data_IF_226274180448
#
_entry.id   IF_226274180448
#
_cell.length_a   1.000
_cell.length_b   1.000
_cell.length_c   1.000
_cell.angle_alpha   90.00
_cell.angle_beta   90.00
_cell.angle_gamma   90.00
#
_symmetry.space_group_name_H-M   'P 1'
#
loop_
_entity.id
_entity.type
_entity.pdbx_description
1 polymer ?
#
# COMPACT_ATOMS: atom_id res chain seq x y z
N UNK A 1 3.31 -38.95 29.20
CA UNK A 1 3.24 -37.48 28.42
C UNK A 1 3.89 -38.24 27.38
N UNK A 2 2.91 -37.55 26.23
CA UNK A 2 2.72 -38.06 25.05
C UNK A 2 3.34 -37.10 24.02
N UNK A 3 4.78 -36.79 23.62
CA UNK A 3 5.09 -35.65 22.48
C UNK A 3 5.07 -35.95 21.10
N UNK A 4 3.73 -34.94 20.64
CA UNK A 4 3.26 -35.39 19.02
C UNK A 4 4.26 -34.50 18.23
N UNK A 5 5.24 -35.67 17.67
CA UNK A 5 5.87 -34.88 16.43
C UNK A 5 5.44 -34.05 15.51
N UNK A 6 5.44 -33.13 15.17
CA UNK A 6 5.24 -32.13 14.17
C UNK A 6 5.80 -32.76 12.96
N UNK A 7 4.55 -33.03 11.37
CA UNK A 7 4.97 -33.57 10.57
C UNK A 7 5.89 -32.67 9.77
N UNK A 8 6.53 -34.11 8.99
CA UNK A 8 7.22 -33.00 8.00
C UNK A 8 6.89 -31.87 7.04
N UNK A 9 5.43 -31.78 6.74
CA UNK A 9 4.84 -30.53 5.91
C UNK A 9 5.21 -29.43 6.44
N UNK A 10 5.13 -29.73 7.70
CA UNK A 10 5.59 -27.93 8.64
C UNK A 10 6.88 -27.66 8.77
N UNK A 11 7.58 -28.49 8.83
CA UNK A 11 8.96 -28.37 8.66
C UNK A 11 9.75 -27.53 7.30
N UNK A 12 8.49 -27.99 6.14
CA UNK A 12 9.17 -27.11 4.75
C UNK A 12 8.52 -25.98 4.52
N UNK A 13 7.64 -25.26 5.53
CA UNK A 13 7.35 -23.79 5.47
C UNK A 13 7.91 -23.69 6.26
N UNK A 14 8.42 -23.98 7.43
CA UNK A 14 9.10 -23.72 8.23
C UNK A 14 10.59 -22.71 7.20
N UNK A 15 10.99 -23.84 6.57
CA UNK A 15 12.09 -23.43 5.99
C UNK A 15 12.43 -22.65 5.09
N UNK A 16 10.93 -22.50 4.32
CA UNK A 16 10.71 -21.61 3.50
C UNK A 16 10.78 -20.17 3.61
N UNK A 17 9.76 -19.99 5.41
CA UNK A 17 10.01 -18.99 5.65
C UNK A 17 11.14 -18.13 6.60
N UNK A 18 11.98 -18.89 6.69
CA UNK A 18 13.13 -18.61 7.15
C UNK A 18 14.15 -17.95 5.91
N UNK A 19 14.08 -18.58 4.85
CA UNK A 19 14.60 -18.18 3.79
C UNK A 19 14.18 -17.14 3.32
N UNK A 20 13.06 -16.43 3.50
CA UNK A 20 12.28 -15.32 3.18
C UNK A 20 13.15 -13.97 3.75
N UNK A 21 12.80 -14.85 5.70
CA UNK A 21 13.01 -12.96 6.46
C UNK A 21 15.09 -13.31 6.26
N UNK A 22 15.30 -14.06 6.18
CA UNK A 22 16.78 -13.78 5.86
C UNK A 22 17.48 -13.04 4.56
N UNK A 23 16.38 -12.91 3.57
CA UNK A 23 16.48 -11.97 1.97
C UNK A 23 15.95 -10.61 2.33
N UNK A 24 15.39 -10.52 3.54
CA UNK A 24 14.80 -8.54 3.52
C UNK A 24 15.97 -7.84 3.67
N UNK A 25 16.80 -7.32 2.96
CA UNK A 25 17.30 -6.28 2.78
C UNK A 25 16.79 -5.46 2.89
N UNK A 26 16.69 -4.49 4.21
CA UNK A 26 16.13 -2.85 3.88
C UNK A 26 16.50 -2.29 3.29
N UNK A 27 16.03 -2.51 1.71
CA UNK A 27 16.86 -1.16 1.08
C UNK A 27 16.21 0.03 1.34
N UNK A 28 17.30 1.01 2.10
CA UNK A 28 16.95 2.22 2.05
C UNK A 28 16.93 2.53 0.75
N UNK A 29 16.07 3.55 0.58
CA UNK A 29 16.03 4.03 -0.76
C UNK A 29 16.55 6.35 -0.60
N UNK A 30 17.38 6.40 -1.48
CA UNK A 30 17.70 7.96 -1.63
C UNK A 30 16.38 8.44 -2.91
N UNK A 31 15.84 9.60 -2.47
CA UNK A 31 14.95 10.29 -3.14
C UNK A 31 15.54 11.51 -3.73
N UNK A 32 15.81 11.40 -4.69
CA UNK A 32 16.74 13.12 -5.19
C UNK A 32 15.40 13.70 -6.65
N UNK A 33 15.17 14.82 -6.44
CA UNK A 33 14.45 15.79 -7.39
C UNK A 33 14.99 16.69 -7.72
N UNK A 34 14.70 16.68 -9.31
CA UNK A 34 14.99 18.01 -10.72
C UNK A 34 13.79 18.76 -10.64
N UNK A 35 13.75 20.14 -10.94
CA UNK A 35 12.72 21.49 -11.48
C UNK A 35 13.16 21.11 -12.87
N UNK A 36 12.38 20.78 -13.58
CA UNK A 36 12.52 20.37 -15.04
C UNK A 36 12.91 22.01 -15.78
N UNK A 37 11.66 22.58 -15.55
CA UNK A 37 11.80 24.19 -16.12
C UNK A 37 12.59 24.20 -17.63
N UNK A 38 12.73 25.67 -18.04
CA UNK A 38 13.06 25.61 -19.67
C UNK A 38 14.08 24.58 -20.47
N UNK A 39 15.25 24.49 -20.02
CA UNK A 39 16.34 23.68 -20.14
C UNK A 39 15.74 22.50 -21.08
N UNK A 40 16.67 22.24 -22.38
CA UNK A 40 15.74 20.79 -22.80
C UNK A 40 16.43 19.60 -22.34
N UNK A 41 17.68 19.66 -21.14
CA UNK A 41 18.46 18.67 -20.80
C UNK A 41 18.54 19.06 -19.60
N UNK A 42 18.93 17.90 -18.85
CA UNK A 42 19.39 18.06 -17.01
C UNK A 42 19.75 17.25 -16.53
N UNK A 43 20.93 17.00 -15.15
CA UNK A 43 21.32 15.95 -14.74
C UNK A 43 20.64 15.81 -13.23
N UNK A 44 20.92 14.77 -12.68
CA UNK A 44 20.00 14.14 -11.31
C UNK A 44 21.41 13.66 -10.82
N UNK A 45 21.92 13.88 -9.69
CA UNK A 45 22.36 12.69 -9.39
C UNK A 45 22.16 11.92 -8.01
N UNK A 46 22.31 10.70 -7.49
CA UNK A 46 21.58 10.29 -6.52
C UNK A 46 22.32 9.23 -5.80
N UNK A 47 22.84 9.02 -4.50
CA UNK A 47 23.40 8.27 -3.31
C UNK A 47 22.61 7.50 -2.54
N UNK A 48 22.58 6.44 -2.45
CA UNK A 48 22.33 5.39 -1.49
C UNK A 48 23.56 4.72 -0.84
N UNK A 49 23.84 4.77 0.49
CA UNK A 49 24.69 3.88 1.25
C UNK A 49 23.53 2.18 1.47
N UNK A 50 24.33 1.36 1.56
CA UNK A 50 23.80 -0.07 1.67
C UNK A 50 24.55 -0.94 2.54
N UNK A 51 23.96 -1.39 3.69
CA UNK A 51 23.82 -1.72 4.58
C UNK A 51 23.97 -3.36 4.80
N UNK A 52 25.07 -4.22 4.89
CA UNK A 52 24.72 -5.76 5.20
C UNK A 52 24.57 -5.68 6.43
N UNK A 53 23.97 -6.61 7.33
CA UNK A 53 23.90 -7.33 8.22
C UNK A 53 25.03 -8.10 8.81
N UNK A 54 25.40 -8.11 9.75
CA UNK A 54 26.78 -9.25 10.55
C UNK A 54 26.26 -9.63 11.93
N UNK A 55 26.37 -11.22 11.77
CA UNK A 55 25.63 -11.60 13.01
C UNK A 55 27.07 -11.75 13.87
N UNK A 56 27.37 -11.43 15.12
CA UNK A 56 27.96 -11.56 16.45
C UNK A 56 27.31 -12.20 17.46
N UNK A 57 28.40 -12.65 17.97
CA UNK A 57 27.95 -13.67 19.29
C UNK A 57 29.00 -12.95 20.69
N UNK A 58 28.08 -12.32 21.49
CA UNK A 58 28.57 -11.84 22.47
C UNK A 58 28.56 -12.93 23.98
N UNK A 59 29.68 -13.17 24.17
CA UNK A 59 29.20 -13.62 25.26
C UNK A 59 28.98 -12.90 26.18
N UNK A 60 27.58 -13.06 27.18
CA UNK A 60 27.79 -12.48 28.75
C UNK A 60 27.15 -13.50 29.58
N UNK A 61 27.49 -12.81 30.85
CA UNK A 61 27.53 -13.99 31.61
C UNK A 61 25.91 -13.60 32.32
N UNK A 62 25.39 -14.83 33.36
CA UNK A 62 24.42 -15.27 33.69
C UNK A 62 24.26 -16.36 34.62
N UNK A 63 23.14 -16.21 34.90
CA UNK A 63 23.02 -17.52 36.33
C UNK A 63 22.37 -18.58 35.61
N UNK A 64 22.75 -19.66 35.18
CA UNK A 64 22.27 -21.19 35.33
C UNK A 64 21.82 -22.25 36.21
N UNK A 65 20.80 -22.82 35.79
CA UNK A 65 20.66 -23.64 36.92
C UNK A 65 20.54 -25.51 36.34
N UNK A 66 21.56 -26.10 37.57
CA UNK A 66 21.17 -27.87 37.17
C UNK A 66 20.59 -28.95 38.34
N UNK A 67 20.23 -29.47 37.91
CA UNK A 67 19.90 -30.63 38.91
C UNK A 67 20.82 -31.33 39.38
N UNK A 68 20.71 -31.14 40.14
CA UNK A 68 21.96 -32.14 41.46
C UNK A 68 21.39 -33.15 42.48
N UNK A 69 21.76 -34.41 42.32
CA UNK A 69 21.14 -35.82 42.86
C UNK A 69 21.29 -35.54 44.45
N UNK A 70 20.29 -35.45 45.04
CA UNK A 70 20.10 -34.70 46.86
C UNK A 70 19.78 -35.91 47.79
N UNK A 71 20.25 -37.08 46.87
CA UNK A 71 19.43 -38.54 47.89
C UNK A 71 18.21 -39.30 47.62
N UNK A 72 17.81 -40.12 48.34
CA UNK A 72 16.78 -40.76 47.76
C UNK A 72 15.69 -40.22 48.91
N UNK A 73 13.63 -40.57 48.57
CA UNK A 73 12.92 -40.31 49.59
C UNK A 73 12.22 -41.15 49.33
N UNK A 74 12.02 -41.93 50.57
CA UNK A 74 11.23 -43.33 50.27
C UNK A 74 9.51 -42.85 50.40
N UNK A 75 8.94 -43.15 49.39
CA UNK A 75 7.74 -42.52 48.91
C UNK A 75 6.67 -44.18 49.23
N UNK A 76 5.66 -44.25 50.18
CA UNK A 76 5.26 -45.42 50.15
C UNK A 76 3.46 -44.92 49.71
N UNK A 77 3.43 -45.80 48.86
CA UNK A 77 2.09 -46.20 48.31
C UNK A 77 1.36 -47.08 48.73
N UNK A 78 -0.27 -46.98 48.19
CA UNK A 78 -1.01 -48.49 49.21
C UNK A 78 -0.94 -49.24 47.38
N UNK A 79 0.00 -50.50 48.38
CA UNK A 79 0.13 -51.27 47.23
C UNK A 79 -1.19 -52.51 46.70
N UNK A 80 -1.13 -53.73 46.59
CA UNK A 80 -2.05 -55.04 46.52
C UNK A 80 -3.18 -54.47 47.93
N UNK A 81 -4.48 -54.78 47.75
CA UNK A 81 -5.59 -55.36 48.29
C UNK A 81 -5.61 -56.65 48.37
N UNK A 82 -5.16 -57.26 49.27
CA UNK A 82 -5.88 -58.80 48.99
C UNK A 82 -6.87 -59.13 50.50
N UNK A 83 -8.11 -59.98 50.36
CA UNK A 83 -9.01 -60.42 51.15
C UNK A 83 -8.46 -61.83 51.68
N UNK A 84 -8.21 -61.36 52.95
CA UNK A 84 -8.36 -62.69 53.44
C UNK A 84 -9.08 -63.56 54.28
N UNK A 85 -9.31 -64.18 54.46
CA UNK A 85 -10.59 -65.16 54.83
C UNK A 85 -9.73 -66.29 55.81
N UNK A 86 -10.38 -66.45 57.26
CA UNK A 86 -9.91 -67.45 57.96
C UNK A 86 -11.52 -67.87 58.79
N UNK A 87 -11.39 -69.56 58.71
CA UNK A 87 -12.62 -70.05 58.99
C UNK A 87 -12.49 -69.92 60.47
N UNK A 88 -13.79 -69.72 61.12
CA UNK A 88 -13.74 -69.33 62.56
C UNK A 88 -14.96 -70.75 62.98
N UNK A 89 -14.42 -71.82 64.19
CA UNK A 89 -15.11 -72.42 64.30
C UNK A 89 -16.49 -72.39 65.08
N UNK A 90 -17.73 -72.89 64.40
CA UNK A 90 -19.17 -72.53 64.73
C UNK A 90 -19.81 -71.29 64.34
N UNK A 91 -18.55 -70.84 63.65
CA UNK A 91 -19.59 -69.13 63.39
C UNK A 91 -19.40 -69.01 61.40
N UNK A 92 -18.60 -69.89 61.14
CA UNK A 92 -18.45 -69.91 59.18
C UNK A 92 -16.96 -69.13 58.95
N UNK A 93 -17.03 -68.37 58.16
CA UNK A 93 -15.83 -67.94 57.51
C UNK A 93 -15.71 -66.12 57.73
N UNK A 94 -14.91 -65.97 58.45
CA UNK A 94 -14.75 -64.11 58.40
C UNK A 94 -13.57 -63.97 57.51
N UNK A 95 -13.82 -62.41 56.77
CA UNK A 95 -13.26 -62.20 55.55
C UNK A 95 -12.63 -60.33 55.35
N UNK A 96 -11.64 -60.24 55.77
CA UNK A 96 -11.01 -58.81 55.59
C UNK A 96 -10.71 -58.44 54.80
N UNK A 97 -10.21 -57.50 54.44
CA UNK A 97 -9.45 -56.73 53.42
C UNK A 97 -7.77 -55.91 53.80
N UNK A 98 -6.67 -57.04 53.35
CA UNK A 98 -5.34 -56.03 54.22
C UNK A 98 -4.68 -55.64 53.04
N UNK A 99 -3.98 -54.44 53.02
CA UNK A 99 -3.69 -53.78 52.06
C UNK A 99 -2.63 -53.52 52.27
N UNK A 100 -1.41 -54.28 51.06
CA UNK A 100 0.17 -53.88 51.83
C UNK A 100 0.51 -52.68 51.48
N UNK A 101 1.31 -51.80 52.19
CA UNK A 101 1.98 -51.12 51.81
C UNK A 101 3.19 -51.04 51.11
N UNK A 102 3.73 -50.58 49.81
CA UNK A 102 4.72 -50.79 48.68
C UNK A 102 5.38 -49.32 48.80
N UNK A 103 6.44 -50.00 49.14
CA UNK A 103 7.69 -48.54 49.70
C UNK A 103 9.29 -48.45 48.59
N UNK A 104 8.93 -47.63 47.94
CA UNK A 104 10.41 -47.50 46.42
C UNK A 104 10.85 -45.97 47.46
N UNK A 105 12.20 -46.23 47.15
CA UNK A 105 13.55 -45.00 47.35
C UNK A 105 12.79 -44.31 45.87
N UNK A 106 13.03 -43.34 46.11
CA UNK A 106 12.56 -42.59 44.74
C UNK A 106 14.18 -41.39 44.72
N UNK A 107 14.40 -40.91 43.22
CA UNK A 107 15.44 -39.99 43.49
C UNK A 107 14.95 -38.17 43.93
N UNK A 108 15.52 -37.96 44.71
CA UNK A 108 15.32 -36.47 44.87
C UNK A 108 16.46 -35.34 44.17
N UNK A 109 16.01 -34.34 43.70
CA UNK A 109 17.18 -33.67 42.84
C UNK A 109 16.94 -32.68 43.77
N UNK A 110 17.92 -31.75 43.66
CA UNK A 110 18.00 -30.25 44.15
C UNK A 110 18.69 -29.10 42.88
N UNK A 111 18.06 -28.13 42.94
CA UNK A 111 18.40 -27.12 41.82
C UNK A 111 19.25 -26.30 42.39
N UNK A 112 20.73 -26.53 41.85
CA UNK A 112 22.25 -25.67 41.99
C UNK A 112 21.94 -24.39 41.14
N UNK A 113 22.28 -23.39 41.43
CA UNK A 113 22.25 -22.29 40.63
C UNK A 113 23.89 -21.90 40.43
N UNK A 114 24.22 -21.47 39.75
CA UNK A 114 25.90 -21.01 39.20
C UNK A 114 26.19 -19.98 38.08
N UNK A 115 27.23 -19.42 37.98
CA UNK A 115 27.19 -18.37 37.56
C UNK A 115 27.86 -18.98 35.94
N UNK A 116 27.35 -18.68 34.84
CA UNK A 116 27.72 -19.26 33.62
C UNK A 116 28.12 -17.82 32.51
N UNK A 117 28.75 -18.71 31.49
CA UNK A 117 28.69 -17.34 30.64
C UNK A 117 27.62 -18.37 29.38
N UNK A 118 27.07 -17.33 28.89
CA UNK A 118 25.63 -18.10 27.41
C UNK A 118 26.33 -17.08 26.41
N UNK A 119 25.87 -17.04 25.17
CA UNK A 119 26.42 -16.86 23.83
C UNK A 119 24.92 -16.20 23.67
N UNK A 120 24.88 -14.18 23.35
CA UNK A 120 23.76 -13.72 22.73
C UNK A 120 24.07 -13.14 21.51
N UNK A 121 22.97 -13.36 20.40
CA UNK A 121 22.53 -13.60 19.49
C UNK A 121 22.76 -11.80 19.22
N UNK A 122 23.71 -11.01 18.82
CA UNK A 122 23.74 -9.60 17.86
C UNK A 122 23.62 -9.62 16.65
N UNK A 123 22.65 -8.74 16.25
CA UNK A 123 22.77 -8.30 14.81
C UNK A 123 23.22 -6.92 14.94
N UNK A 124 24.29 -6.53 13.84
CA UNK A 124 24.68 -5.49 13.66
C UNK A 124 24.95 -4.93 12.49
N UNK A 125 23.86 -3.73 12.15
CA UNK A 125 23.95 -3.32 10.60
C UNK A 125 25.26 -2.34 10.31
N UNK A 126 26.54 -3.36 9.57
CA UNK A 126 27.69 -2.14 8.89
C UNK A 126 27.46 -2.06 7.39
N UNK A 127 27.90 -0.95 7.21
CA UNK A 127 28.63 -0.48 5.64
C UNK A 127 28.94 -1.56 4.95
N UNK A 128 28.63 -1.94 3.40
CA UNK A 128 28.95 -2.83 2.56
C UNK A 128 29.21 -1.95 1.53
N UNK A 129 28.37 -1.30 0.52
CA UNK A 129 28.89 -0.45 -0.67
C UNK A 129 27.87 0.56 -0.90
N UNK A 130 28.25 1.58 -1.18
CA UNK A 130 27.80 2.77 -1.78
C UNK A 130 26.69 2.39 -3.34
N UNK A 131 25.56 3.03 -3.81
CA UNK A 131 25.46 3.03 -4.98
C UNK A 131 25.51 4.53 -5.24
N UNK A 132 26.17 5.27 -6.17
CA UNK A 132 26.15 6.28 -7.04
C UNK A 132 25.76 6.44 -8.34
N UNK A 133 24.46 6.89 -8.60
CA UNK A 133 23.97 7.15 -9.69
C UNK A 133 24.06 8.93 -10.50
N UNK A 134 24.49 8.84 -11.63
CA UNK A 134 24.50 9.79 -12.53
C UNK A 134 23.20 10.25 -13.96
N UNK A 135 22.27 10.86 -13.56
CA UNK A 135 20.90 10.35 -14.19
C UNK A 135 21.33 11.79 -15.07
N UNK A 136 21.74 11.23 -16.37
CA UNK A 136 21.18 12.82 -17.20
C UNK A 136 19.97 12.48 -18.11
N UNK A 137 19.05 13.58 -18.44
CA UNK A 137 17.75 13.41 -18.78
C UNK A 137 17.74 14.50 -19.98
N UNK A 138 16.94 13.50 -21.02
CA UNK A 138 16.67 14.62 -21.95
C UNK A 138 15.16 14.89 -22.31
N UNK A 139 14.48 15.88 -22.89
CA UNK A 139 13.07 16.23 -22.59
C UNK A 139 12.64 16.18 -24.17
N UNK A 140 11.93 14.80 -24.73
CA UNK A 140 11.47 15.23 -25.72
C UNK A 140 10.06 16.05 -25.85
N UNK A 141 10.17 17.31 -26.47
CA UNK A 141 8.51 17.62 -26.10
C UNK A 141 7.72 17.68 -27.62
N UNK A 142 6.87 16.63 -27.52
CA UNK A 142 5.66 16.65 -28.93
C UNK A 142 4.66 17.72 -28.68
N UNK A 143 4.79 18.36 -27.80
CA UNK A 143 3.93 20.29 -28.61
C UNK A 143 4.65 21.12 -27.66
N UNK A 144 4.66 22.88 -28.02
CA UNK A 144 5.46 23.21 -28.17
C UNK A 144 4.90 24.03 -26.78
N UNK A 145 3.87 23.82 -26.16
CA UNK A 145 3.08 24.88 -25.30
C UNK A 145 3.00 24.69 -23.35
N UNK A 146 3.63 22.91 -23.14
CA UNK A 146 3.67 22.81 -21.81
C UNK A 146 4.24 23.93 -20.77
N UNK A 147 3.80 24.61 -19.89
CA UNK A 147 4.56 24.99 -18.94
C UNK A 147 5.01 24.04 -17.92
N UNK A 148 6.58 23.96 -18.16
CA UNK A 148 7.73 23.22 -17.65
C UNK A 148 8.00 23.77 -16.34
N UNK A 149 8.29 25.06 -15.78
CA UNK A 149 8.22 25.84 -14.42
C UNK A 149 8.01 25.01 -13.49
N UNK A 150 6.69 24.26 -13.21
CA UNK A 150 5.95 23.61 -12.32
C UNK A 150 6.45 22.39 -12.48
N UNK A 151 6.53 21.72 -13.37
CA UNK A 151 7.23 20.04 -13.45
C UNK A 151 8.27 20.16 -12.61
N UNK A 152 8.25 18.43 -11.84
CA UNK A 152 9.43 18.18 -11.25
C UNK A 152 9.57 17.00 -11.62
N UNK A 153 10.18 16.54 -11.62
CA UNK A 153 10.97 15.04 -11.66
C UNK A 153 11.61 14.01 -10.83
N UNK A 154 11.95 12.99 -10.17
CA UNK A 154 12.26 12.32 -9.23
C UNK A 154 12.54 10.93 -9.71
N UNK A 155 13.86 10.39 -8.97
CA UNK A 155 14.60 9.31 -8.83
C UNK A 155 14.46 8.99 -7.19
N UNK A 156 13.89 7.68 -6.81
CA UNK A 156 14.10 6.53 -5.92
C UNK A 156 14.89 5.61 -6.32
N UNK A 157 16.36 5.41 -5.50
CA UNK A 157 17.30 4.59 -5.95
C UNK A 157 17.45 3.69 -5.02
N UNK A 158 17.65 2.50 -5.46
CA UNK A 158 18.01 1.67 -4.24
C UNK A 158 19.33 0.26 -4.66
N UNK A 159 19.57 -0.32 -4.11
CA UNK A 159 20.79 -1.44 -3.90
C UNK A 159 20.59 -2.06 -5.74
N UNK A 160 19.51 -2.22 -5.95
CA UNK A 160 19.32 -3.06 -7.19
C UNK A 160 18.15 -2.49 -8.00
N UNK A 161 17.92 -1.42 -7.97
CA UNK A 161 16.24 -0.72 -9.04
C UNK A 161 16.55 0.71 -8.62
N UNK A 162 15.56 1.16 -9.25
CA UNK A 162 15.42 2.68 -9.24
C UNK A 162 13.97 3.01 -10.02
N UNK A 163 13.15 3.68 -9.38
CA UNK A 163 11.79 4.31 -9.85
C UNK A 163 12.21 5.48 -9.82
N UNK A 164 10.86 5.78 -11.25
CA UNK A 164 11.19 7.79 -11.43
C UNK A 164 9.81 7.58 -11.29
N UNK A 165 9.87 9.35 -10.72
CA UNK A 165 8.33 9.70 -10.84
C UNK A 165 8.47 10.96 -11.50
N UNK A 166 7.28 11.91 -11.59
CA UNK A 166 7.44 13.12 -12.07
C UNK A 166 5.90 13.78 -11.50
N UNK A 167 5.75 15.09 -11.01
CA UNK A 167 4.80 15.82 -10.32
C UNK A 167 4.56 16.91 -11.89
N UNK A 168 3.62 17.08 -12.93
CA UNK A 168 3.63 17.81 -13.58
C UNK A 168 2.03 17.98 -13.36
N UNK A 169 1.19 19.78 -14.11
CA UNK A 169 0.30 19.57 -13.93
C UNK A 169 -0.48 19.89 -15.78
N UNK A 170 0.32 19.51 -16.11
CA UNK A 170 -0.07 20.24 -17.72
C UNK A 170 0.69 19.08 -18.65
N UNK A 171 1.65 18.04 -18.35
CA UNK A 171 1.74 17.08 -19.15
C UNK A 171 1.85 15.90 -18.52
N UNK A 172 1.70 14.82 -19.36
CA UNK A 172 1.73 13.31 -19.00
C UNK A 172 3.49 12.91 -19.15
N UNK A 173 3.97 12.54 -18.44
CA UNK A 173 5.58 12.01 -18.42
C UNK A 173 5.55 10.70 -18.23
N UNK A 174 6.21 10.36 -19.74
CA UNK A 174 6.54 8.59 -19.55
C UNK A 174 7.83 8.91 -19.71
N UNK A 175 8.99 7.94 -18.89
CA UNK A 175 10.17 7.81 -18.93
C UNK A 175 10.61 6.26 -20.11
N UNK A 176 11.63 6.78 -20.80
CA UNK A 176 11.96 5.56 -21.39
C UNK A 176 13.65 5.89 -21.34
N UNK A 177 14.23 4.61 -20.49
CA UNK A 177 15.51 4.88 -20.94
C UNK A 177 16.36 4.40 -21.70
N UNK A 178 17.08 4.66 -22.05
CA UNK A 178 18.00 5.01 -23.92
C UNK A 178 18.99 4.45 -23.47
N UNK A 179 20.04 4.44 -22.45
CA UNK A 179 20.81 3.67 -21.89
C UNK A 179 21.41 3.47 -20.25
N UNK A 180 21.84 2.76 -20.08
CA UNK A 180 22.10 2.08 -18.93
C UNK A 180 23.54 1.60 -18.49
N UNK A 181 24.50 2.05 -17.78
CA UNK A 181 25.80 1.34 -17.66
C UNK A 181 25.89 1.81 -16.01
N UNK A 182 26.46 -0.02 -15.50
CA UNK A 182 27.00 -0.28 -14.35
C UNK A 182 27.91 -0.76 -13.90
N UNK A 183 29.05 -0.11 -13.39
CA UNK A 183 30.44 -0.53 -13.38
C UNK A 183 30.54 -0.41 -11.31
N UNK A 184 31.08 -1.62 -11.13
CA UNK A 184 31.90 -1.56 -9.43
C UNK A 184 33.17 -0.77 -9.59
N UNK A 185 33.03 0.05 -9.25
CA UNK A 185 34.59 0.65 -8.74
C UNK A 185 34.83 0.83 -7.14
N UNK A 186 35.62 0.04 -6.59
CA UNK A 186 35.78 -0.29 -5.53
C UNK A 186 34.48 -0.65 -4.68
N UNK A 187 34.31 -0.12 -3.47
CA UNK A 187 33.65 0.40 -2.48
C UNK A 187 31.93 0.74 -3.20
N UNK A 188 32.31 1.41 -4.42
CA UNK A 188 31.09 2.57 -5.34
C UNK A 188 30.67 1.34 -6.29
N UNK A 189 28.93 0.96 -6.19
CA UNK A 189 28.43 0.84 -7.30
C UNK A 189 28.43 2.00 -8.19
N UNK A 190 28.56 2.23 -9.29
CA UNK A 190 28.36 3.84 -10.09
C UNK A 190 27.45 3.19 -11.23
N UNK A 191 26.10 4.26 -11.13
CA UNK A 191 25.51 3.79 -12.24
C UNK A 191 25.49 4.88 -13.02
N UNK A 192 25.37 5.10 -14.43
CA UNK A 192 25.32 5.65 -15.57
C UNK A 192 23.88 5.78 -16.20
N UNK A 193 23.28 6.64 -15.81
CA UNK A 193 21.63 6.13 -16.68
C UNK A 193 21.21 7.76 -17.43
N UNK A 194 21.03 7.27 -18.57
CA UNK A 194 20.41 8.20 -19.48
C UNK A 194 18.75 7.95 -19.68
N UNK A 195 18.04 9.28 -19.67
CA UNK A 195 16.47 9.34 -19.81
C UNK A 195 16.48 10.09 -21.02
N UNK A 196 14.98 9.21 -21.69
CA UNK A 196 14.34 10.94 -22.48
C UNK A 196 12.96 10.59 -21.61
N UNK A 197 12.52 11.65 -21.38
CA UNK A 197 11.41 12.38 -20.90
C UNK A 197 10.29 12.19 -22.19
N UNK A 198 9.51 11.57 -22.32
CA UNK A 198 8.58 12.14 -23.32
C UNK A 198 7.18 12.78 -22.37
N UNK A 199 6.60 14.05 -23.19
CA UNK A 199 5.66 14.91 -22.96
C UNK A 199 4.85 14.25 -23.67
N UNK A 200 3.84 13.63 -23.21
CA UNK A 200 2.46 13.81 -24.13
C UNK A 200 1.49 14.52 -23.83
N UNK A 201 0.77 15.41 -24.77
CA UNK A 201 -0.21 16.56 -23.53
C UNK A 201 -1.47 15.29 -23.49
N UNK A 202 -1.61 16.10 -22.37
CA UNK A 202 -2.87 15.90 -21.59
C UNK A 202 -4.31 16.41 -22.63
N UNK A 203 -4.18 16.20 -23.27
CA UNK A 203 -5.01 16.32 -24.82
C UNK A 203 -6.25 15.49 -24.74
N UNK A 204 -7.37 16.77 -23.43
CA UNK A 204 -8.57 16.13 -23.09
C UNK A 204 -9.35 16.57 -21.66
N UNK A 205 -8.14 16.77 -21.41
CA UNK A 205 -7.30 16.89 -19.61
C UNK A 205 -6.97 18.03 -18.82
N UNK A 206 -6.58 18.93 -19.77
CA UNK A 206 -6.75 20.28 -19.94
C UNK A 206 -7.80 21.15 -19.60
N UNK A 207 -9.47 20.21 -20.10
CA UNK A 207 -11.02 20.41 -20.03
C UNK A 207 -11.18 20.28 -18.79
N UNK A 208 -9.93 19.32 -17.51
CA UNK A 208 -10.58 19.10 -16.54
C UNK A 208 -9.59 19.60 -15.80
N UNK A 209 -8.84 20.41 -15.44
CA UNK A 209 -7.50 20.68 -14.71
C UNK A 209 -8.02 21.56 -13.16
N UNK A 210 -8.98 22.52 -13.81
CA UNK A 210 -10.08 22.75 -12.87
C UNK A 210 -11.28 21.82 -12.08
N UNK A 211 -11.93 20.43 -12.97
CA UNK A 211 -12.76 19.83 -12.44
C UNK A 211 -14.10 20.12 -12.25
N UNK A 212 -14.97 20.15 -11.81
CA UNK A 212 -15.97 20.54 -11.52
C UNK A 212 -16.23 21.43 -10.11
N UNK A 213 -16.42 22.59 -10.08
CA UNK A 213 -16.84 23.56 -9.33
C UNK A 213 -17.83 24.25 -9.12
N UNK A 214 -18.48 24.70 -7.95
CA UNK A 214 -19.50 25.76 -7.16
C UNK A 214 -21.00 25.15 -8.66
N UNK A 215 -21.55 23.47 -8.44
CA UNK A 215 -22.74 23.23 -8.66
C UNK A 215 -23.65 23.24 -8.23
N UNK A 216 -24.51 24.32 -8.97
CA UNK A 216 -25.99 24.95 -8.20
C UNK A 216 -26.66 24.75 -9.43
N UNK A 217 -28.42 25.53 -8.58
CA UNK A 217 -29.18 24.40 -9.59
C UNK A 217 -30.41 26.30 -9.00
N UNK A 218 -30.77 26.81 -9.91
CA UNK A 218 -31.74 27.90 -9.47
C UNK A 218 -32.91 28.20 -10.54
N UNK A 219 -33.57 28.34 -10.02
CA UNK A 219 -34.96 28.71 -11.64
C UNK A 219 -35.23 27.85 -12.61
N UNK A 220 -34.99 26.15 -12.48
CA UNK A 220 -34.33 25.41 -14.01
C UNK A 220 -33.22 25.62 -14.70
N UNK A 221 -32.53 26.10 -14.50
CA UNK A 221 -31.01 26.89 -14.53
C UNK A 221 -29.66 26.06 -14.10
N UNK A 222 -29.14 25.33 -14.21
CA UNK A 222 -27.85 24.58 -13.55
C UNK A 222 -26.71 25.54 -13.92
N UNK A 223 -26.01 25.81 -12.75
CA UNK A 223 -25.00 26.43 -13.35
C UNK A 223 -23.71 25.42 -12.76
N UNK A 224 -22.39 25.83 -13.49
CA UNK A 224 -21.06 25.49 -12.57
C UNK A 224 -19.68 26.04 -13.26
N UNK A 225 -18.76 25.70 -12.62
CA UNK A 225 -17.00 26.41 -13.40
C UNK A 225 -16.46 25.14 -13.54
N UNK A 226 -16.15 25.17 -14.57
CA UNK A 226 -14.97 23.84 -15.24
C UNK A 226 -13.90 24.86 -16.04
N UNK A 227 -12.79 24.28 -16.65
CA UNK A 227 -12.42 24.45 -18.00
C UNK A 227 -12.90 25.09 -19.18
N UNK A 228 -12.72 25.98 -19.71
CA UNK A 228 -12.75 26.36 -21.38
C UNK A 228 -13.03 25.27 -22.26
N UNK A 229 -14.57 24.57 -22.04
CA UNK A 229 -14.80 23.56 -22.95
C UNK A 229 -15.24 23.80 -24.45
N UNK A 230 -14.54 25.05 -25.24
CA UNK A 230 -14.50 25.61 -26.24
C UNK A 230 -13.64 25.20 -26.92
N UNK A 231 -12.29 25.18 -26.30
CA UNK A 231 -10.57 25.10 -26.50
C UNK A 231 -10.60 23.47 -26.46
N UNK A 232 -11.58 22.79 -26.12
CA UNK A 232 -11.25 21.26 -25.06
C UNK A 232 -12.07 20.14 -26.24
N UNK A 233 -11.54 19.90 -27.43
CA UNK A 233 -12.27 18.95 -28.57
C UNK A 233 -12.59 18.17 -27.95
N UNK A 234 -11.88 17.35 -27.03
CA UNK A 234 -12.11 16.08 -26.75
C UNK A 234 -12.69 15.47 -25.69
N UNK A 235 -14.13 16.27 -25.73
CA UNK A 235 -14.51 16.15 -24.14
C UNK A 235 -16.09 15.98 -24.56
N UNK A 236 -16.28 15.32 -23.57
CA UNK A 236 -17.99 15.42 -23.26
C UNK A 236 -18.73 15.09 -21.86
N UNK A 237 -20.21 16.63 -22.09
CA UNK A 237 -20.93 16.99 -20.58
C UNK A 237 -21.77 16.28 -20.53
N UNK A 238 -22.10 15.46 -19.57
CA UNK A 238 -23.30 14.16 -19.34
C UNK A 238 -24.11 14.72 -18.19
N UNK A 239 -25.43 15.17 -18.32
CA UNK A 239 -26.16 15.71 -17.87
C UNK A 239 -27.18 14.40 -17.28
N UNK A 240 -27.37 14.11 -15.96
CA UNK A 240 -27.81 12.90 -15.13
C UNK A 240 -28.99 13.57 -14.44
N UNK A 241 -30.23 13.94 -14.36
CA UNK A 241 -31.43 14.18 -13.40
C UNK A 241 -31.89 12.51 -12.88
N UNK A 242 -32.18 12.50 -11.71
CA UNK A 242 -33.15 11.76 -11.18
C UNK A 242 -34.07 11.77 -10.41
N UNK A 243 -35.00 11.71 -10.57
CA UNK A 243 -35.94 12.09 -9.53
C UNK A 243 -35.97 10.87 -8.33
N UNK A 244 -35.98 10.73 -7.18
CA UNK A 244 -35.71 10.28 -5.94
C UNK A 244 -37.14 9.84 -5.38
N UNK A 245 -37.47 8.63 -5.42
CA UNK A 245 -38.61 7.95 -4.70
C UNK A 245 -38.48 7.12 -3.13
N UNK A 246 -39.43 7.40 -2.75
CA UNK A 246 -39.39 6.82 -0.80
C UNK A 246 -39.24 5.67 -0.90
N UNK A 247 -40.33 5.06 -1.89
CA UNK A 247 -40.92 3.63 -1.54
C UNK A 247 -40.39 2.72 -3.35
N UNK A 248 -40.21 3.36 -4.34
CA UNK A 248 -40.30 2.68 -5.55
C UNK A 248 -38.51 3.05 -5.91
N UNK A 249 -38.37 2.39 -7.24
CA UNK A 249 -37.01 2.66 -7.46
C UNK A 249 -37.01 4.14 -8.44
N UNK A 250 -35.89 4.40 -8.02
CA UNK A 250 -36.06 6.25 -8.52
C UNK A 250 -35.79 5.89 -9.85
N UNK A 251 -36.47 7.47 -10.96
CA UNK A 251 -36.71 7.48 -12.36
C UNK A 251 -35.61 8.34 -12.86
N UNK A 252 -34.80 8.11 -13.31
CA UNK A 252 -34.13 8.53 -14.02
C UNK A 252 -35.01 9.46 -15.41
N UNK A 253 -35.31 11.10 -15.47
CA UNK A 253 -35.65 11.64 -15.93
C UNK A 253 -35.04 12.09 -17.13
N UNK A 254 -33.53 12.21 -16.84
CA UNK A 254 -32.40 12.36 -18.38
C UNK A 254 -31.15 11.85 -17.78
N UNK A 255 -30.35 10.97 -18.79
CA UNK A 255 -29.41 10.70 -18.24
C UNK A 255 -28.48 10.78 -20.05
N UNK A 256 -27.79 12.10 -20.31
CA UNK A 256 -27.42 11.72 -21.75
C UNK A 256 -26.18 12.84 -21.91
N UNK A 257 -25.46 12.84 -22.88
CA UNK A 257 -24.94 14.06 -23.28
C UNK A 257 -25.18 15.06 -23.60
N UNK A 258 -24.83 16.25 -23.18
CA UNK A 258 -25.40 17.60 -23.88
C UNK A 258 -24.54 17.65 -25.28
N UNK A 259 -25.09 18.52 -26.12
CA UNK A 259 -24.49 18.99 -27.19
C UNK A 259 -23.75 20.42 -26.93
N UNK A 260 -23.49 20.78 -28.08
CA UNK A 260 -21.99 22.07 -27.76
C UNK A 260 -23.34 23.29 -27.70
N UNK A 261 -24.47 23.34 -28.36
CA UNK A 261 -25.69 24.22 -28.51
C UNK A 261 -26.57 23.89 -27.28
N UNK A 262 -26.19 23.38 -26.55
CA UNK A 262 -27.20 22.82 -25.31
C UNK A 262 -27.07 23.72 -23.69
N UNK A 263 -25.95 24.14 -23.93
CA UNK A 263 -25.43 24.96 -22.83
C UNK A 263 -24.55 25.99 -23.66
N UNK A 264 -24.54 27.06 -22.28
CA UNK A 264 -23.86 28.50 -22.59
C UNK A 264 -22.46 28.37 -22.25
N UNK A 265 -21.14 28.92 -22.72
CA UNK A 265 -20.06 29.07 -21.65
C UNK A 265 -20.05 31.11 -21.45
N UNK A 266 -18.87 31.28 -20.31
CA UNK A 266 -18.80 32.48 -20.57
C UNK A 266 -17.34 31.91 -19.82
N UNK A 267 -16.48 32.87 -20.58
CA UNK A 267 -15.39 32.71 -20.26
C UNK A 267 -14.67 33.12 -19.18
N UNK A 268 -13.95 32.57 -18.10
CA UNK A 268 -13.17 33.54 -17.12
C UNK A 268 -11.78 33.76 -17.59
N UNK A 269 -10.98 34.91 -16.34
CA UNK A 269 -9.95 35.48 -17.08
C UNK A 269 -8.72 34.28 -16.97
N UNK A 270 -8.76 33.07 -15.96
CA UNK A 270 -7.73 31.86 -15.58
C UNK A 270 -7.74 30.90 -16.46
N UNK A 271 -8.63 30.96 -17.89
CA UNK A 271 -8.89 29.86 -18.58
C UNK A 271 -10.18 29.07 -17.92
N UNK A 272 -10.91 29.36 -17.18
CA UNK A 272 -11.91 28.63 -16.78
C UNK A 272 -13.07 29.56 -17.10
N UNK A 273 -14.67 28.54 -17.29
CA UNK A 273 -15.63 29.01 -18.12
C UNK A 273 -16.62 28.72 -17.43
N UNK A 274 -17.47 29.62 -16.77
CA UNK A 274 -19.12 29.09 -16.37
C UNK A 274 -20.01 28.39 -16.99
N UNK A 275 -20.37 27.63 -17.36
CA UNK A 275 -21.17 26.74 -17.97
C UNK A 275 -22.43 27.12 -17.36
N UNK A 276 -23.68 27.48 -17.82
CA UNK A 276 -25.18 27.09 -17.55
C UNK A 276 -25.84 26.44 -18.33
N UNK A 277 -26.85 25.77 -18.37
CA UNK A 277 -27.89 24.85 -18.77
C UNK A 277 -29.01 25.17 -18.53
N UNK A 278 -29.96 25.35 -19.43
CA UNK A 278 -31.04 25.74 -19.04
C UNK A 278 -32.19 24.33 -19.20
N UNK A 279 -32.64 23.91 -18.21
CA UNK A 279 -33.29 22.39 -18.57
C UNK A 279 -34.80 22.37 -19.24
N UNK A 280 -34.96 23.51 -19.56
CA UNK A 280 -36.29 23.42 -20.32
C UNK A 280 -36.09 23.82 -21.71
N UNK A 281 -35.08 24.08 -22.06
CA UNK A 281 -34.25 24.50 -23.50
C UNK A 281 -33.86 23.10 -23.84
N UNK A 282 -33.54 21.96 -23.17
CA UNK A 282 -33.04 20.53 -23.18
C UNK A 282 -33.83 19.56 -23.52
N UNK A 283 -35.50 19.71 -23.11
CA UNK A 283 -36.32 19.16 -23.08
C UNK A 283 -36.67 18.56 -21.26
N UNK A 284 -35.88 19.22 -20.67
CA UNK A 284 -36.06 18.62 -19.35
C UNK A 284 -37.25 18.94 -17.81
N UNK A 285 -38.47 18.29 -18.34
CA UNK A 285 -38.91 19.08 -17.25
C UNK A 285 -39.22 18.86 -15.82
N UNK A 286 -38.77 19.65 -15.30
CA UNK A 286 -38.08 20.01 -13.68
C UNK A 286 -39.74 19.23 -13.15
N UNK A 287 -40.27 19.18 -11.85
CA UNK A 287 -41.16 18.92 -10.84
C UNK A 287 -40.35 19.53 -9.71
N UNK A 288 -40.41 20.55 -9.07
CA UNK A 288 -39.97 21.24 -8.07
C UNK A 288 -40.86 20.81 -7.07
N UNK A 289 -41.39 20.24 -6.72
CA UNK A 289 -42.45 19.86 -5.55
C UNK A 289 -42.07 18.26 -5.51
N UNK A 290 -40.64 17.82 -6.22
CA UNK A 290 -39.67 16.31 -5.64
C UNK A 290 -38.43 16.48 -5.88
N UNK A 291 -38.32 15.68 -5.04
CA UNK A 291 -36.82 15.39 -4.69
C UNK A 291 -35.80 14.98 -6.14
N UNK A 292 -35.12 15.87 -6.06
CA UNK A 292 -34.33 15.21 -7.55
C UNK A 292 -33.02 15.18 -7.12
N UNK A 293 -32.21 14.26 -7.55
CA UNK A 293 -30.89 14.05 -7.57
C UNK A 293 -29.93 14.77 -9.04
N UNK A 294 -28.87 15.98 -8.98
CA UNK A 294 -28.59 16.26 -10.56
C UNK A 294 -27.56 15.83 -10.60
N UNK A 295 -26.29 15.23 -11.57
CA UNK A 295 -25.34 14.58 -11.35
C UNK A 295 -25.10 15.04 -12.72
N UNK A 296 -23.64 16.36 -12.80
CA UNK A 296 -22.75 16.14 -13.85
C UNK A 296 -21.53 15.50 -13.93
N UNK A 297 -21.33 14.98 -14.71
CA UNK A 297 -20.12 13.80 -15.33
C UNK A 297 -19.30 15.10 -16.54
N UNK A 298 -17.79 14.46 -16.30
CA UNK A 298 -17.16 15.59 -17.29
C UNK A 298 -16.51 14.40 -17.90
N UNK A 299 -16.58 13.67 -19.04
CA UNK A 299 -15.85 12.47 -19.76
C UNK A 299 -15.21 12.86 -20.74
N UNK A 300 -13.90 12.18 -20.79
CA UNK A 300 -13.08 12.85 -22.12
C UNK A 300 -13.41 11.79 -22.96
N UNK A 301 -13.73 12.23 -24.40
CA UNK A 301 -13.64 11.44 -25.46
C UNK A 301 -12.73 10.34 -25.98
N UNK A 302 -11.59 11.05 -25.58
CA UNK A 302 -10.35 10.04 -25.98
C UNK A 302 -9.76 9.15 -24.53
N UNK A 303 -9.39 8.09 -24.78
CA UNK A 303 -8.57 7.45 -23.32
C UNK A 303 -7.61 7.98 -23.63
N UNK A 304 -6.99 8.68 -23.03
CA UNK A 304 -5.66 8.81 -22.46
C UNK A 304 -5.17 7.78 -22.42
N UNK A 305 -3.53 7.69 -22.89
CA UNK A 305 -2.92 6.45 -22.97
C UNK A 305 -1.73 6.92 -21.85
N UNK A 306 -2.39 6.16 -20.69
CA UNK A 306 -1.22 6.33 -19.45
C UNK A 306 -0.74 5.47 -19.32
N UNK A 307 -0.38 4.45 -20.14
CA UNK A 307 0.75 3.16 -20.16
C UNK A 307 1.99 3.31 -19.67
N UNK A 308 2.94 3.25 -18.87
CA UNK A 308 4.37 3.57 -19.14
C UNK A 308 4.37 5.18 -18.30
N UNK A 309 2.92 5.78 -17.67
CA UNK A 309 2.96 6.94 -16.96
C UNK A 309 3.94 7.22 -15.83
N UNK A 310 5.02 8.10 -15.11
CA UNK A 310 5.58 8.14 -14.24
C UNK A 310 4.68 9.39 -13.26
N UNK A 311 3.52 9.93 -13.98
CA UNK A 311 2.91 10.40 -13.43
C UNK A 311 1.32 10.58 -13.39
N UNK A 312 -0.09 10.57 -12.58
CA UNK A 312 -0.95 10.89 -13.14
C UNK A 312 -0.80 11.98 -12.76
N UNK A 313 -1.20 13.70 -13.45
CA UNK A 313 -1.95 14.76 -13.31
C UNK A 313 -3.43 14.66 -11.90
N UNK A 314 -3.10 15.17 -10.62
CA UNK A 314 -3.71 15.15 -9.88
C UNK A 314 -4.58 16.34 -10.39
N UNK A 315 -6.29 15.67 -10.69
CA UNK A 315 -6.58 16.93 -10.71
C UNK A 315 -7.21 17.92 -9.71
N UNK A 316 -7.61 18.98 -9.74
CA UNK A 316 -7.99 20.04 -8.79
C UNK A 316 -8.90 19.61 -7.87
N UNK A 317 -10.35 19.06 -9.27
CA UNK A 317 -11.14 18.53 -8.11
C UNK A 317 -12.06 17.40 -9.07
N UNK A 318 -12.98 16.99 -8.83
CA UNK A 318 -13.60 15.72 -9.32
C UNK A 318 -14.50 16.28 -10.71
N UNK A 319 -14.31 14.99 -11.65
CA UNK A 319 -14.76 14.98 -12.95
C UNK A 319 -16.34 14.72 -12.67
N UNK A 320 -16.70 14.63 -11.68
CA UNK A 320 -18.25 14.22 -11.55
C UNK A 320 -18.72 15.12 -10.17
N UNK A 321 -20.08 15.82 -10.22
CA UNK A 321 -20.42 16.64 -9.53
C UNK A 321 -22.29 16.00 -9.16
N UNK A 322 -22.24 16.07 -7.77
CA UNK A 322 -23.55 16.04 -8.07
C UNK A 322 -24.48 16.52 -6.54
N UNK A 323 -25.32 16.85 -7.13
CA UNK A 323 -26.56 18.40 -6.29
C UNK A 323 -27.80 17.41 -5.87
N UNK A 324 -28.40 17.20 -4.39
CA UNK A 324 -29.20 17.09 -4.28
C UNK A 324 -30.41 18.16 -4.06
N UNK A 325 -31.51 18.44 -5.16
CA UNK A 325 -32.21 19.75 -5.23
C UNK A 325 -33.44 19.04 -4.36
N UNK A 326 -33.72 19.81 -3.25
CA UNK A 326 -34.98 19.85 -2.63
C UNK A 326 -35.43 21.55 -2.54
N UNK A 327 -36.47 22.02 -3.25
CA UNK A 327 -37.19 22.96 -2.99
C UNK A 327 -37.52 23.15 -1.09
#
# INVERSE_FOLDING_TARGET
MSGKLLSPKYLAVLLLAVVFVFLLSFDAFSATEMSLGGADTGTLSAAQDIKREVVTYEPYETTCSREVYDGTRNECSPGRTERKCRKVSGVGEECWDETEQVCSDEPVYRTETYDCVEQRKVVNEVFDYSVIAKIDVIKTLRSKNYDLNNCKFGVVLSASSESYYASCLEAIVKVNVTSRTEVMNGSNKERAIKLDLDFADISGLNATKYGLENLAFSKGIVTFVTADLASAQNFKLNLKLTRNRFLLKDKVVTDRALKAGEYTLEKMADGRAKVSIVMSKIGVDFDSSKKHTLKIDLGSVKAVDTTGAINYPKLQNALTDSLVIND
#
